data_IF_726883449908
#
_entry.id   IF_726883449908
#
_cell.length_a   1.000
_cell.length_b   1.000
_cell.length_c   1.000
_cell.angle_alpha   90.00
_cell.angle_beta   90.00
_cell.angle_gamma   90.00
#
_symmetry.space_group_name_H-M   'P 1'
#
loop_
_entity.id
_entity.type
_entity.pdbx_description
1 polymer ?
#
# COMPACT_ATOMS: atom_id res chain seq x y z
N UNK A 1 7.78 -22.78 61.52
CA UNK A 1 8.11 -21.58 61.48
C UNK A 1 7.28 -21.14 59.79
N UNK A 2 6.30 -20.08 60.29
CA UNK A 2 4.96 -19.65 60.16
C UNK A 2 5.53 -18.36 59.41
N UNK A 3 5.71 -17.95 58.14
CA UNK A 3 5.43 -16.31 57.89
C UNK A 3 4.38 -16.32 57.11
N UNK A 4 3.89 -15.13 57.73
CA UNK A 4 1.69 -14.56 56.90
C UNK A 4 1.84 -14.16 55.49
N UNK A 5 0.77 -14.63 55.48
CA UNK A 5 -0.21 -14.04 53.85
C UNK A 5 -0.44 -12.79 54.22
N UNK A 6 0.57 -11.53 53.36
CA UNK A 6 -0.34 -10.34 53.04
C UNK A 6 -1.52 -10.02 52.26
N UNK A 7 -2.12 -9.57 52.00
CA UNK A 7 -3.47 -9.87 51.03
C UNK A 7 -2.80 -8.62 49.64
N UNK A 8 -3.38 -9.40 48.70
CA UNK A 8 -3.32 -8.79 47.77
C UNK A 8 -4.56 -8.23 47.09
N UNK A 9 -4.08 -6.13 47.47
CA UNK A 9 -5.24 -5.50 46.84
C UNK A 9 -5.83 -5.52 45.60
N UNK A 10 -6.51 -5.64 45.26
CA UNK A 10 -7.36 -5.10 43.89
C UNK A 10 -6.82 -3.50 43.76
N UNK A 11 -6.80 -3.23 42.36
CA UNK A 11 -7.28 -1.86 42.22
C UNK A 11 -8.54 -1.80 40.79
N UNK A 12 -9.60 -1.79 41.16
CA UNK A 12 -10.38 -1.21 39.98
C UNK A 12 -9.87 0.02 39.34
N UNK A 13 -9.15 -0.27 38.42
CA UNK A 13 -8.70 1.46 37.46
C UNK A 13 -9.93 1.37 35.84
N UNK A 14 -10.80 1.73 35.88
CA UNK A 14 -11.00 2.55 34.54
C UNK A 14 -10.00 2.97 33.81
N UNK A 15 -9.77 2.89 32.13
CA UNK A 15 -9.68 2.81 31.50
C UNK A 15 -8.93 4.39 31.08
N UNK A 16 -8.06 4.76 31.77
CA UNK A 16 -7.52 6.26 31.78
C UNK A 16 -7.19 6.14 30.16
N UNK A 17 -7.33 7.05 29.47
CA UNK A 17 -7.48 8.02 28.15
C UNK A 17 -6.25 8.35 27.62
N UNK A 18 -5.97 6.70 26.60
CA UNK A 18 -4.40 7.42 25.89
C UNK A 18 -4.78 8.93 25.66
N UNK A 19 -4.03 9.68 26.47
CA UNK A 19 -3.62 11.09 26.14
C UNK A 19 -3.03 11.15 24.94
N UNK A 20 -3.61 11.79 24.03
CA UNK A 20 -2.95 12.21 22.63
C UNK A 20 -1.74 12.81 23.32
N UNK A 21 -0.51 12.60 22.85
CA UNK A 21 0.61 13.89 23.10
C UNK A 21 0.28 14.77 22.30
N UNK A 22 -0.30 15.63 22.36
CA UNK A 22 -0.41 17.00 21.28
C UNK A 22 0.87 18.01 21.98
N UNK A 23 2.04 17.68 21.27
CA UNK A 23 3.52 18.36 21.06
C UNK A 23 2.95 20.01 20.63
N UNK A 24 3.13 20.87 21.65
CA UNK A 24 2.09 22.03 21.55
C UNK A 24 3.15 23.08 20.57
N UNK A 25 4.19 22.42 19.85
CA UNK A 25 5.24 22.85 19.07
C UNK A 25 4.82 23.09 17.59
N UNK A 26 4.33 21.64 17.31
CA UNK A 26 3.57 21.14 16.21
C UNK A 26 1.93 21.83 15.90
N UNK A 27 1.49 21.69 17.15
CA UNK A 27 0.51 23.03 16.84
C UNK A 27 0.36 24.54 16.25
N UNK A 28 1.65 25.36 16.83
CA UNK A 28 1.44 26.46 16.84
C UNK A 28 2.12 26.38 15.48
N UNK A 29 3.45 25.92 14.68
CA UNK A 29 3.40 25.78 13.29
C UNK A 29 2.48 25.61 12.74
N UNK A 30 1.60 24.32 12.75
CA UNK A 30 0.33 24.04 11.91
C UNK A 30 -0.85 25.36 11.72
N UNK A 31 -0.60 26.10 12.67
CA UNK A 31 -1.48 26.96 12.44
C UNK A 31 -0.88 28.14 11.75
N UNK A 32 0.35 28.47 11.68
CA UNK A 32 0.68 29.37 11.26
C UNK A 32 0.82 29.44 9.70
N UNK A 33 1.26 28.05 9.30
CA UNK A 33 1.30 27.73 7.72
C UNK A 33 -0.54 27.61 7.52
N UNK A 34 -1.21 27.17 8.52
CA UNK A 34 -2.70 27.45 8.05
C UNK A 34 -3.04 28.82 7.61
N UNK A 35 -2.42 29.86 8.38
CA UNK A 35 -2.98 31.29 8.25
C UNK A 35 -2.12 31.93 6.76
N UNK A 36 -1.00 31.37 6.76
CA UNK A 36 -0.52 31.91 5.84
C UNK A 36 -1.01 31.00 4.06
N UNK A 37 -1.63 29.84 4.41
CA UNK A 37 -2.44 29.22 2.99
C UNK A 37 -3.62 30.38 3.02
N UNK A 38 -4.47 30.64 3.98
CA UNK A 38 -6.07 31.14 4.14
C UNK A 38 -5.48 32.56 3.21
N UNK A 39 -4.42 33.23 3.92
CA UNK A 39 -3.60 34.89 2.90
C UNK A 39 -3.48 34.62 1.98
N UNK A 40 -2.75 33.73 1.56
CA UNK A 40 -2.05 33.19 -0.25
C UNK A 40 -3.97 32.96 -1.09
N UNK A 41 -4.90 32.28 -0.28
CA UNK A 41 -5.78 31.89 -1.07
C UNK A 41 -6.55 32.89 -1.46
N UNK A 42 -7.09 33.71 -0.28
CA UNK A 42 -8.16 34.72 -0.17
C UNK A 42 -7.54 35.91 -0.98
N UNK A 43 -6.32 36.29 -0.88
CA UNK A 43 -5.75 37.23 -2.10
C UNK A 43 -5.54 37.14 -3.36
N UNK A 44 -5.43 35.65 -3.58
CA UNK A 44 -5.22 35.32 -5.12
C UNK A 44 -6.13 35.24 -5.67
N UNK A 45 -7.66 34.53 -5.09
CA UNK A 45 -8.95 34.64 -5.67
C UNK A 45 -9.34 36.35 -6.11
N UNK A 46 -9.09 37.33 -5.17
CA UNK A 46 -9.52 38.28 -5.52
C UNK A 46 -8.63 39.03 -6.48
N UNK A 47 -7.33 38.23 -7.16
CA UNK A 47 -6.39 39.26 -8.13
C UNK A 47 -6.71 38.52 -8.94
N UNK A 48 -7.12 36.85 -9.30
CA UNK A 48 -7.29 36.38 -10.50
C UNK A 48 -8.63 36.88 -10.54
N UNK A 49 -9.94 37.12 -10.03
CA UNK A 49 -11.28 37.40 -10.21
C UNK A 49 -11.66 38.44 -11.15
N UNK A 50 -10.41 39.47 -11.34
CA UNK A 50 -10.18 41.07 -11.64
C UNK A 50 -9.84 40.40 -12.93
N UNK A 51 -9.23 39.40 -13.07
CA UNK A 51 -8.14 38.78 -14.63
C UNK A 51 -9.39 38.75 -15.63
N UNK A 52 -9.21 39.19 -17.01
CA UNK A 52 -10.49 38.69 -18.03
C UNK A 52 -10.00 37.60 -18.06
N UNK A 53 -11.51 36.44 -18.14
CA UNK A 53 -11.90 35.24 -17.84
C UNK A 53 -10.46 34.52 -17.37
N UNK A 54 -10.28 34.90 -16.61
CA UNK A 54 -9.31 34.47 -15.26
C UNK A 54 -9.54 32.82 -14.42
N UNK A 55 -10.91 32.40 -14.76
CA UNK A 55 -11.69 31.48 -14.47
C UNK A 55 -11.93 30.26 -15.69
N UNK A 56 -11.25 30.40 -16.82
CA UNK A 56 -11.74 29.86 -18.41
C UNK A 56 -10.88 28.86 -18.48
N UNK A 57 -9.66 29.06 -17.54
CA UNK A 57 -8.83 27.51 -17.70
C UNK A 57 -7.06 28.01 -17.74
N UNK A 58 -6.54 27.32 -17.78
CA UNK A 58 -5.09 27.20 -17.58
C UNK A 58 -4.32 28.62 -19.00
N UNK A 59 -4.69 27.91 -20.40
CA UNK A 59 -4.11 28.84 -21.12
C UNK A 59 -4.73 29.73 -21.77
N UNK A 60 -6.31 30.48 -21.17
CA UNK A 60 -6.59 31.76 -21.38
C UNK A 60 -5.95 32.36 -20.01
N UNK A 61 -5.70 32.25 -19.10
CA UNK A 61 -5.15 32.76 -17.34
C UNK A 61 -3.29 32.95 -18.33
N UNK A 62 -2.61 32.04 -18.40
CA UNK A 62 -1.54 32.29 -19.65
C UNK A 62 -1.32 33.10 -20.18
N UNK A 63 -2.77 33.21 -21.06
CA UNK A 63 -2.54 34.16 -22.47
C UNK A 63 -2.27 36.00 -21.90
N UNK A 64 -3.32 36.00 -20.88
CA UNK A 64 -3.85 37.09 -20.42
C UNK A 64 -2.69 37.65 -19.86
N UNK A 65 -2.07 36.76 -18.78
CA UNK A 65 -1.04 37.17 -18.19
C UNK A 65 0.14 37.39 -18.71
N UNK A 66 0.80 37.24 -19.97
CA UNK A 66 2.06 36.58 -20.49
C UNK A 66 2.85 35.97 -19.60
N UNK A 67 2.23 34.58 -19.18
CA UNK A 67 3.11 33.86 -18.34
C UNK A 67 3.08 32.58 -19.27
N UNK A 68 3.95 30.99 -19.03
CA UNK A 68 3.73 30.15 -18.85
C UNK A 68 2.82 29.16 -18.53
N UNK A 69 2.37 28.45 -19.42
CA UNK A 69 0.82 27.65 -19.00
C UNK A 69 1.17 26.68 -17.80
N UNK A 70 2.35 26.05 -17.46
CA UNK A 70 2.82 25.17 -16.28
C UNK A 70 2.37 26.33 -15.01
N UNK A 71 2.95 27.73 -15.13
CA UNK A 71 2.96 28.90 -13.51
C UNK A 71 1.08 28.65 -13.15
N UNK A 72 0.88 29.15 -14.83
CA UNK A 72 -0.99 29.39 -14.74
C UNK A 72 -1.67 28.34 -14.35
N UNK A 73 -1.82 26.79 -14.42
CA UNK A 73 -2.24 25.85 -14.10
C UNK A 73 -1.81 25.56 -12.61
N UNK A 74 -0.94 26.08 -12.00
CA UNK A 74 -0.36 25.67 -10.72
C UNK A 74 -1.12 27.08 -10.47
N UNK A 75 -1.21 27.80 -10.44
CA UNK A 75 -1.97 29.14 -9.69
C UNK A 75 -3.58 28.73 -9.84
N UNK A 76 -3.99 28.23 -10.54
CA UNK A 76 -5.49 28.04 -10.79
C UNK A 76 -5.51 26.41 -10.03
N UNK A 77 -5.06 25.23 -9.52
CA UNK A 77 -4.61 24.61 -8.90
C UNK A 77 -4.75 25.21 -7.42
N UNK A 78 -3.71 26.08 -6.92
CA UNK A 78 -3.51 26.06 -5.68
C UNK A 78 -5.09 27.27 -5.27
N UNK A 79 -5.87 27.99 -6.33
CA UNK A 79 -6.89 28.88 -5.60
C UNK A 79 -8.41 28.28 -5.56
N UNK A 80 -7.73 26.52 -6.66
CA UNK A 80 -9.22 25.95 -6.53
C UNK A 80 -8.86 24.85 -5.55
N UNK A 81 -8.39 24.78 -4.32
CA UNK A 81 -7.83 23.62 -3.26
C UNK A 81 -9.29 24.01 -2.37
N UNK A 82 -9.11 22.97 -1.87
CA UNK A 82 -10.04 22.63 -0.76
C UNK A 82 -10.30 22.92 0.94
N UNK A 83 -8.83 23.78 0.56
CA UNK A 83 -7.85 24.09 1.93
C UNK A 83 -7.27 24.95 2.19
N UNK A 84 -6.55 25.85 3.26
CA UNK A 84 -5.53 26.61 3.03
C UNK A 84 -4.24 25.91 2.85
N UNK A 85 -4.05 24.05 3.68
CA UNK A 85 -3.13 23.43 3.61
C UNK A 85 -2.78 22.76 2.03
N UNK A 86 -3.74 22.36 1.45
CA UNK A 86 -3.72 21.93 0.09
C UNK A 86 -3.33 23.27 -0.81
N UNK A 87 -3.40 24.58 -0.28
CA UNK A 87 -3.18 25.79 -0.87
C UNK A 87 -1.57 25.98 -0.98
N UNK A 88 -0.85 25.85 0.17
CA UNK A 88 0.12 26.05 0.31
C UNK A 88 1.29 24.97 0.31
N UNK A 89 0.54 23.28 -0.14
CA UNK A 89 1.46 22.25 -0.94
C UNK A 89 1.05 23.03 -2.68
N UNK A 90 0.08 22.99 -2.94
CA UNK A 90 0.22 23.76 -4.67
C UNK A 90 0.78 24.97 -5.16
N UNK A 91 0.61 26.01 -3.98
CA UNK A 91 0.96 27.22 -4.74
C UNK A 91 2.35 27.12 -5.23
N UNK A 92 3.25 28.25 -6.34
CA UNK A 92 4.44 27.67 -6.91
C UNK A 92 5.47 28.44 -5.98
N UNK A 93 6.80 29.45 -5.58
CA UNK A 93 7.30 29.33 -4.59
C UNK A 93 7.24 31.33 -4.48
N UNK A 94 7.88 32.10 -3.75
CA UNK A 94 7.54 33.06 -3.35
C UNK A 94 7.71 34.35 -5.18
N UNK A 95 9.01 34.02 -5.73
CA UNK A 95 9.49 34.46 -7.40
C UNK A 95 8.40 34.58 -8.25
N UNK A 96 7.86 33.26 -8.74
CA UNK A 96 7.33 33.00 -9.15
C UNK A 96 5.44 33.21 -9.15
N UNK A 97 4.81 33.47 -7.80
CA UNK A 97 4.12 34.48 -7.53
C UNK A 97 4.08 35.98 -7.42
N UNK A 98 5.43 36.59 -7.54
CA UNK A 98 5.53 37.99 -7.75
C UNK A 98 5.78 38.22 -8.98
N UNK A 99 6.11 37.24 -9.81
CA UNK A 99 5.89 37.78 -11.58
C UNK A 99 3.94 37.46 -12.08
N UNK A 100 3.40 36.75 -11.41
CA UNK A 100 2.49 36.56 -11.75
C UNK A 100 1.47 38.10 -11.29
N UNK A 101 1.60 38.37 -10.32
CA UNK A 101 1.07 39.97 -9.48
C UNK A 101 1.57 41.30 -10.27
N UNK A 102 3.00 40.84 -11.17
CA UNK A 102 3.42 42.15 -11.62
C UNK A 102 2.89 41.65 -12.96
N UNK A 103 2.53 40.96 -13.30
CA UNK A 103 1.62 40.78 -14.68
C UNK A 103 0.26 41.04 -14.27
N UNK A 104 -0.68 40.78 -13.21
CA UNK A 104 -1.84 41.49 -12.93
C UNK A 104 -2.08 42.92 -12.69
N UNK A 105 -1.21 43.25 -12.31
CA UNK A 105 -0.77 45.17 -12.13
C UNK A 105 -0.77 45.53 -13.49
N UNK A 106 -0.25 45.32 -14.29
CA UNK A 106 -0.62 45.93 -15.81
C UNK A 106 -2.09 45.47 -16.38
N UNK A 107 -2.75 44.32 -16.10
CA UNK A 107 -4.15 44.43 -16.55
C UNK A 107 -4.93 45.19 -15.80
N UNK A 108 -4.31 46.30 -14.81
CA UNK A 108 -5.29 46.82 -14.28
C UNK A 108 -6.14 46.47 -12.83
N UNK A 109 -5.51 45.36 -12.26
CA UNK A 109 -6.01 45.12 -10.95
C UNK A 109 -5.67 45.85 -10.17
N UNK A 110 -7.03 45.95 -8.94
CA UNK A 110 -6.52 47.05 -7.79
C UNK A 110 -5.23 46.80 -7.27
N UNK A 111 -4.88 48.31 -7.27
CA UNK A 111 -3.36 48.67 -6.19
C UNK A 111 -3.40 48.06 -4.56
N UNK A 112 -4.36 47.63 -4.47
CA UNK A 112 -4.62 47.12 -2.90
C UNK A 112 -4.62 45.75 -2.78
N UNK A 113 -5.57 45.13 -3.82
CA UNK A 113 -5.29 43.28 -3.97
C UNK A 113 -3.86 43.12 -4.37
N UNK A 114 -3.68 43.74 -5.08
CA UNK A 114 -1.65 43.45 -5.62
C UNK A 114 -0.94 43.56 -4.19
N UNK A 115 -0.92 44.83 -3.33
CA UNK A 115 -0.40 45.24 -2.20
C UNK A 115 -0.76 43.47 -1.59
N UNK A 116 -2.18 43.53 -0.73
CA UNK A 116 -2.05 42.58 0.26
C UNK A 116 -1.92 41.12 -0.47
N UNK A 117 -2.06 40.64 -1.52
CA UNK A 117 -1.33 39.39 -1.97
C UNK A 117 0.10 39.31 -1.95
N UNK A 118 1.08 40.74 -2.30
CA UNK A 118 2.62 41.14 -1.99
C UNK A 118 2.98 40.46 -0.71
N UNK A 119 1.86 41.00 0.43
CA UNK A 119 2.29 41.06 1.60
C UNK A 119 1.77 39.85 2.17
N UNK A 120 0.87 38.68 1.61
CA UNK A 120 1.28 37.70 1.63
C UNK A 120 2.17 36.73 1.47
N UNK A 121 2.71 37.21 -0.09
CA UNK A 121 3.96 36.07 -0.43
C UNK A 121 4.77 36.54 0.30
N UNK A 122 4.86 37.59 1.38
CA UNK A 122 6.16 38.11 1.74
C UNK A 122 6.20 37.37 3.34
N UNK A 123 5.07 36.94 3.98
CA UNK A 123 5.05 36.22 5.50
C UNK A 123 5.06 35.00 4.91
N UNK A 124 4.36 34.37 3.72
CA UNK A 124 4.99 32.79 3.03
C UNK A 124 6.36 32.65 3.05
N UNK A 125 6.93 33.86 2.41
CA UNK A 125 8.62 33.19 2.18
C UNK A 125 9.09 33.40 3.20
N UNK A 126 9.17 34.06 4.72
CA UNK A 126 9.47 34.29 5.47
C UNK A 126 9.67 32.87 6.62
N UNK A 127 7.89 32.54 6.31
CA UNK A 127 7.62 31.23 6.84
C UNK A 127 8.69 30.03 6.97
N UNK A 128 8.93 30.15 5.37
CA UNK A 128 9.73 28.64 4.52
C UNK A 128 11.30 29.34 5.22
N UNK A 129 11.52 30.12 4.81
CA UNK A 129 13.54 30.89 5.14
C UNK A 129 13.58 30.57 6.70
N UNK A 130 12.62 30.83 7.55
CA UNK A 130 12.65 31.71 9.44
C UNK A 130 12.62 30.02 9.86
N UNK A 131 11.32 29.78 9.59
CA UNK A 131 10.83 28.60 10.52
C UNK A 131 10.80 27.19 10.51
N UNK A 132 10.89 27.04 8.61
CA UNK A 132 10.66 25.47 8.15
C UNK A 132 12.20 25.45 7.74
N UNK A 133 13.09 26.18 7.16
CA UNK A 133 13.89 25.87 6.78
C UNK A 133 14.52 26.04 5.14
N UNK A 134 13.22 25.18 4.55
CA UNK A 134 13.46 25.04 3.19
C UNK A 134 11.79 24.40 2.57
N UNK A 135 12.41 24.25 1.20
CA UNK A 135 10.46 24.17 0.66
C UNK A 135 10.89 22.49 0.83
N UNK A 136 11.72 21.61 0.91
CA UNK A 136 11.61 20.42 0.60
C UNK A 136 11.23 19.92 2.65
N UNK A 137 12.06 20.67 3.39
CA UNK A 137 11.32 20.02 4.73
C UNK A 137 9.76 20.86 5.11
N UNK A 138 9.08 21.54 4.46
CA UNK A 138 8.08 22.25 4.15
C UNK A 138 6.44 21.12 3.58
N UNK A 139 7.72 20.32 2.39
CA UNK A 139 6.72 19.34 1.67
C UNK A 139 6.80 18.25 2.66
N UNK A 140 7.23 17.70 3.75
CA UNK A 140 7.35 16.36 4.36
C UNK A 140 6.47 16.88 5.85
N UNK A 141 6.92 18.03 6.14
CA UNK A 141 5.56 18.67 7.05
C UNK A 141 4.25 18.25 6.47
N UNK A 142 4.04 19.18 5.33
CA UNK A 142 2.88 18.87 4.86
C UNK A 142 2.33 17.34 4.65
N UNK A 143 2.96 16.41 4.44
CA UNK A 143 2.81 15.13 3.77
C UNK A 143 2.19 14.44 4.72
N UNK A 144 2.30 15.09 6.53
CA UNK A 144 1.55 14.50 7.45
C UNK A 144 0.67 14.79 8.03
N UNK A 145 0.13 15.99 6.86
CA UNK A 145 -1.22 16.81 7.29
C UNK A 145 -2.15 16.87 5.87
N UNK A 146 -1.38 16.74 4.47
CA UNK A 146 -2.63 16.78 3.27
C UNK A 146 -2.46 15.36 3.06
N UNK A 147 -3.47 15.26 2.69
CA UNK A 147 -3.42 13.84 2.23
C UNK A 147 -3.31 13.69 0.88
N UNK A 148 -3.63 14.40 -0.40
CA UNK A 148 -3.07 14.37 -1.38
C UNK A 148 -1.16 14.63 -1.63
N UNK A 149 -0.76 15.73 -0.64
CA UNK A 149 0.37 15.82 -0.60
C UNK A 149 1.16 14.45 -0.03
N UNK A 150 1.01 13.92 0.89
CA UNK A 150 1.04 12.49 1.02
C UNK A 150 1.08 11.51 0.09
N UNK A 151 0.32 11.67 -0.54
CA UNK A 151 -0.17 10.22 -1.62
C UNK A 151 1.23 10.81 -2.85
N UNK A 152 1.42 12.12 -3.45
CA UNK A 152 2.52 12.37 -4.41
C UNK A 152 4.27 12.10 -3.91
N UNK A 153 4.02 12.71 -2.56
CA UNK A 153 4.99 12.26 -1.84
C UNK A 153 5.41 11.11 -1.66
N UNK A 154 4.62 9.96 -1.11
CA UNK A 154 4.85 8.45 -1.03
C UNK A 154 5.31 8.13 -2.37
N UNK A 155 4.42 8.24 -3.30
CA UNK A 155 4.31 7.73 -4.56
C UNK A 155 5.44 7.87 -5.77
N UNK A 156 6.18 9.48 -5.56
CA UNK A 156 7.51 9.61 -5.81
C UNK A 156 8.31 9.03 -5.39
N UNK A 157 8.46 8.79 -4.26
CA UNK A 157 9.48 8.07 -3.50
C UNK A 157 9.70 6.42 -3.43
N UNK A 158 8.21 6.22 -3.77
CA UNK A 158 8.18 4.64 -3.86
C UNK A 158 8.91 4.18 -5.55
N UNK A 159 8.36 4.96 -6.15
CA UNK A 159 8.79 4.98 -7.91
C UNK A 159 10.38 4.96 -7.82
N UNK A 160 10.92 6.22 -7.50
CA UNK A 160 12.63 6.04 -6.73
C UNK A 160 13.22 4.57 -6.37
N UNK A 161 12.75 4.58 -5.03
CA UNK A 161 12.97 3.38 -4.43
C UNK A 161 12.63 1.96 -5.43
N UNK A 162 11.85 2.09 -6.18
CA UNK A 162 11.52 0.63 -7.09
C UNK A 162 12.61 0.91 -7.78
N UNK A 163 12.49 2.22 -8.99
CA UNK A 163 13.90 1.90 -9.90
C UNK A 163 15.38 1.59 -9.17
N UNK A 164 15.98 2.50 -8.35
CA UNK A 164 16.85 1.60 -7.53
C UNK A 164 17.11 0.05 -7.05
N UNK A 165 15.93 -0.67 -6.56
CA UNK A 165 16.09 -1.93 -6.22
C UNK A 165 16.33 -2.36 -7.54
N UNK A 166 15.10 -2.03 -8.76
CA UNK A 166 15.55 -2.87 -9.91
C UNK A 166 16.59 -2.61 -10.37
N UNK A 167 17.22 -1.90 -10.54
CA UNK A 167 18.70 -2.00 -10.87
C UNK A 167 20.04 -2.73 -10.12
N UNK A 168 19.91 -2.44 -8.66
CA UNK A 168 20.82 -3.29 -7.66
C UNK A 168 20.39 -4.96 -7.85
N UNK A 169 18.97 -5.21 -7.61
CA UNK A 169 18.88 -6.87 -7.84
C UNK A 169 18.70 -7.22 -8.93
N UNK A 170 18.90 -6.08 -10.65
CA UNK A 170 18.90 -6.61 -11.93
C UNK A 170 18.03 -7.55 -12.26
N UNK A 171 16.55 -7.34 -11.18
CA UNK A 171 15.22 -8.03 -11.75
C UNK A 171 13.80 -6.85 -11.42
N UNK A 172 12.74 -7.01 -12.40
CA UNK A 172 11.94 -6.29 -12.09
C UNK A 172 10.22 -7.25 -12.44
N UNK A 173 9.36 -6.64 -12.62
CA UNK A 173 8.08 -6.90 -12.40
C UNK A 173 7.37 -5.73 -12.69
N UNK A 174 6.04 -6.26 -13.77
CA UNK A 174 5.32 -5.07 -13.88
C UNK A 174 4.06 -5.39 -12.76
N UNK A 175 3.57 -6.43 -12.31
CA UNK A 175 2.54 -6.98 -11.14
C UNK A 175 2.86 -8.01 -10.81
N UNK A 176 2.96 -7.98 -9.55
CA UNK A 176 3.29 -8.99 -8.02
C UNK A 176 1.79 -8.98 -7.68
N UNK A 177 1.13 -10.38 -7.74
CA UNK A 177 -0.29 -10.17 -7.07
C UNK A 177 -0.04 -11.18 -6.10
N UNK A 178 -1.14 -12.06 -5.35
CA UNK A 178 -1.03 -12.97 -4.34
C UNK A 178 -2.64 -13.05 -4.23
N UNK A 179 -3.32 -14.38 -4.55
CA UNK A 179 -4.18 -14.46 -3.79
C UNK A 179 -4.21 -15.78 -2.84
N UNK A 180 -4.89 -15.16 -1.32
CA UNK A 180 -5.42 -16.13 -0.58
C UNK A 180 -7.03 -16.39 -0.69
N UNK A 181 -7.65 -17.51 -0.53
CA UNK A 181 -8.62 -18.67 -0.25
C UNK A 181 -8.74 -19.09 0.94
N UNK A 182 -9.64 -19.05 1.70
CA UNK A 182 -9.97 -19.57 2.90
C UNK A 182 -11.23 -20.00 2.31
N UNK A 183 -11.25 -21.15 3.05
CA UNK A 183 -12.61 -22.17 2.35
C UNK A 183 -12.73 -23.02 3.80
N UNK A 184 -14.10 -23.81 4.31
CA UNK A 184 -14.20 -24.54 5.45
C UNK A 184 -13.83 -25.70 4.68
N UNK A 185 -13.05 -26.46 5.70
CA UNK A 185 -12.67 -27.86 5.62
C UNK A 185 -14.20 -28.86 5.58
N UNK A 186 -13.80 -30.21 4.92
CA UNK A 186 -14.79 -31.22 4.82
C UNK A 186 -15.05 -31.04 6.14
N UNK A 187 -14.49 -31.47 7.15
CA UNK A 187 -14.38 -31.32 8.53
C UNK A 187 -15.21 -30.66 9.64
N UNK A 188 -15.56 -29.47 8.56
CA UNK A 188 -16.39 -28.27 9.60
C UNK A 188 -15.01 -27.43 10.66
N UNK A 189 -14.35 -27.91 10.83
CA UNK A 189 -13.20 -28.00 12.31
C UNK A 189 -11.95 -26.77 11.89
N UNK A 190 -11.48 -27.21 10.44
CA UNK A 190 -10.20 -26.63 10.11
C UNK A 190 -10.53 -25.83 8.46
N UNK A 191 -9.61 -24.84 8.43
CA UNK A 191 -9.89 -24.17 7.05
C UNK A 191 -8.64 -24.62 6.07
N UNK A 192 -8.83 -24.85 4.93
CA UNK A 192 -8.52 -25.28 3.38
C UNK A 192 -8.02 -23.27 3.17
N UNK A 193 -6.72 -23.83 2.97
CA UNK A 193 -6.13 -22.71 2.29
C UNK A 193 -5.44 -22.57 0.71
N UNK A 194 -5.71 -21.87 -0.10
CA UNK A 194 -5.12 -21.63 -1.16
C UNK A 194 -4.71 -20.64 -1.51
N UNK A 195 -3.10 -20.68 -1.96
CA UNK A 195 -2.39 -19.49 -2.33
C UNK A 195 -2.03 -19.24 -4.14
N UNK A 196 -2.15 -18.23 -4.51
CA UNK A 196 -2.11 -18.06 -5.96
C UNK A 196 -1.54 -17.50 -5.59
N UNK A 197 0.03 -17.20 -6.20
CA UNK A 197 1.03 -16.20 -6.86
C UNK A 197 0.93 -15.86 -8.01
N UNK A 198 1.00 -14.79 -8.76
CA UNK A 198 1.26 -14.65 -9.71
C UNK A 198 2.24 -13.05 -10.21
N UNK A 199 3.08 -13.60 -11.29
CA UNK A 199 4.23 -12.58 -11.38
C UNK A 199 4.46 -12.06 -12.90
N UNK A 200 3.62 -11.08 -13.45
CA UNK A 200 3.91 -10.65 -14.93
C UNK A 200 4.44 -9.76 -14.68
N UNK A 201 5.07 -9.63 -16.46
CA UNK A 201 6.22 -9.04 -17.15
C UNK A 201 7.48 -9.21 -16.01
N UNK A 202 8.19 -10.31 -15.59
CA UNK A 202 9.28 -10.42 -14.73
C UNK A 202 10.22 -10.25 -15.60
N UNK A 203 10.99 -9.35 -15.60
CA UNK A 203 12.15 -9.41 -16.34
C UNK A 203 13.82 -9.63 -15.77
N UNK A 204 14.81 -9.99 -16.11
CA UNK A 204 16.08 -9.69 -15.95
C UNK A 204 16.51 -8.33 -16.80
N UNK A 205 17.50 -7.31 -15.71
CA UNK A 205 18.08 -6.53 -16.41
C UNK A 205 19.18 -6.74 -16.88
N UNK A 206 20.22 -7.48 -16.15
CA UNK A 206 21.52 -8.00 -16.53
C UNK A 206 21.60 -9.32 -16.68
N UNK A 207 22.54 -9.55 -17.38
CA UNK A 207 22.80 -11.21 -18.09
C UNK A 207 23.17 -11.55 -16.68
N UNK A 208 22.97 -12.84 -16.46
CA UNK A 208 23.72 -14.23 -14.96
C UNK A 208 22.87 -13.27 -13.58
N UNK A 209 21.15 -12.44 -13.36
CA UNK A 209 21.16 -12.27 -12.63
C UNK A 209 19.67 -13.51 -12.13
N UNK A 210 20.16 -14.47 -11.40
CA UNK A 210 19.26 -15.11 -10.32
C UNK A 210 17.87 -14.52 -9.83
N UNK A 211 16.57 -15.00 -10.22
CA UNK A 211 15.55 -14.54 -9.94
C UNK A 211 15.15 -15.04 -8.88
N UNK A 212 15.18 -14.91 -7.28
CA UNK A 212 14.38 -15.53 -5.89
C UNK A 212 12.76 -15.52 -6.42
N UNK A 213 11.89 -16.51 -6.66
CA UNK A 213 10.92 -16.40 -6.71
C UNK A 213 10.15 -16.73 -5.69
N UNK A 214 10.41 -17.24 -4.65
CA UNK A 214 9.54 -17.74 -3.27
C UNK A 214 10.54 -18.13 -2.47
N UNK A 215 10.53 -18.47 -1.03
CA UNK A 215 11.32 -19.48 -0.05
C UNK A 215 10.10 -19.97 0.99
N UNK A 216 10.57 -21.33 1.20
CA UNK A 216 9.77 -22.15 2.12
C UNK A 216 10.52 -21.83 3.64
N UNK A 217 9.94 -22.24 4.44
CA UNK A 217 11.52 -22.94 5.92
C UNK A 217 10.07 -23.94 6.22
N UNK A 218 11.10 -25.36 5.76
CA UNK A 218 10.90 -26.10 6.22
C UNK A 218 10.78 -26.47 7.72
N UNK A 219 9.89 -26.68 8.95
CA UNK A 219 9.61 -27.10 9.62
C UNK A 219 10.43 -28.37 10.11
N UNK A 220 10.59 -29.12 10.73
CA UNK A 220 11.52 -30.31 10.98
C UNK A 220 10.76 -31.46 11.20
N UNK A 221 9.78 -30.51 12.58
CA UNK A 221 8.70 -31.97 13.22
C UNK A 221 7.97 -31.41 13.67
N UNK A 222 6.70 -32.32 13.39
CA UNK A 222 5.14 -32.26 13.91
C UNK A 222 4.54 -31.62 12.60
N UNK A 223 3.33 -32.26 12.22
CA UNK A 223 2.12 -31.90 11.02
C UNK A 223 2.04 -30.79 10.65
N UNK A 224 3.18 -30.81 9.82
CA UNK A 224 3.83 -29.54 8.72
C UNK A 224 3.00 -29.48 7.30
N UNK A 225 3.19 -27.97 7.14
CA UNK A 225 1.91 -27.96 5.88
C UNK A 225 2.17 -29.00 4.60
N UNK A 226 1.45 -29.49 4.54
CA UNK A 226 1.80 -30.76 3.15
C UNK A 226 0.90 -30.11 2.19
N UNK A 227 1.49 -29.26 1.14
CA UNK A 227 0.95 -28.24 0.27
C UNK A 227 0.74 -29.41 -1.40
N UNK A 228 -0.40 -29.52 -1.65
CA UNK A 228 -1.03 -30.18 -3.01
C UNK A 228 -0.70 -28.99 -3.92
N UNK A 229 -0.73 -29.24 -5.14
CA UNK A 229 -1.55 -28.82 -6.50
C UNK A 229 -2.94 -28.56 -6.70
N UNK A 230 -3.23 -27.91 -7.62
CA UNK A 230 -4.66 -27.98 -8.20
C UNK A 230 -5.18 -29.07 -8.37
N UNK A 231 -4.59 -29.96 -9.03
CA UNK A 231 -5.07 -31.68 -8.99
C UNK A 231 -4.44 -32.70 -7.86
N UNK A 232 -4.72 -31.58 -6.35
CA UNK A 232 -4.71 -32.81 -5.58
C UNK A 232 -3.06 -33.45 -4.88
N UNK A 233 -2.33 -33.66 -6.20
CA UNK A 233 -0.94 -34.59 -5.88
C UNK A 233 -0.55 -33.82 -5.19
N UNK A 234 0.27 -34.28 -4.24
CA UNK A 234 1.70 -33.95 -3.68
C UNK A 234 2.45 -33.21 -3.87
N UNK A 235 3.35 -31.63 -3.52
CA UNK A 235 3.75 -30.80 -4.71
C UNK A 235 4.96 -31.44 -4.39
N UNK A 236 5.49 -31.95 -5.33
CA UNK A 236 7.54 -31.86 -5.85
C UNK A 236 7.88 -31.10 -6.27
N UNK A 237 8.21 -30.11 -5.45
CA UNK A 237 8.71 -28.44 -5.57
C UNK A 237 8.10 -27.81 -6.33
N UNK A 238 8.11 -26.15 -6.33
CA UNK A 238 7.11 -25.24 -7.05
C UNK A 238 6.55 -25.53 -8.14
N UNK A 239 7.37 -26.04 -9.33
CA UNK A 239 6.76 -26.06 -10.80
C UNK A 239 6.13 -27.43 -10.70
N UNK A 240 5.55 -28.07 -10.12
CA UNK A 240 4.29 -28.44 -9.75
C UNK A 240 3.03 -27.69 -9.26
N UNK A 241 3.05 -26.63 -8.85
CA UNK A 241 2.17 -25.65 -8.62
C UNK A 241 1.67 -24.43 -9.76
N UNK A 242 2.21 -25.15 -10.71
CA UNK A 242 3.02 -24.37 -11.96
C UNK A 242 0.81 -24.28 -12.73
N UNK A 243 0.52 -23.14 -12.74
CA UNK A 243 -1.02 -22.96 -13.83
C UNK A 243 -0.37 -22.11 -15.23
N UNK A 244 -0.09 -23.67 -16.15
CA UNK A 244 0.95 -23.23 -17.37
C UNK A 244 -0.29 -22.27 -18.38
N UNK A 245 -1.67 -22.58 -18.51
CA UNK A 245 -2.31 -21.67 -19.00
C UNK A 245 -2.35 -20.03 -19.03
N UNK A 246 -1.79 -19.74 -17.45
CA UNK A 246 -1.57 -18.60 -17.34
C UNK A 246 -0.33 -18.02 -17.23
N UNK A 247 0.65 -19.11 -17.76
CA UNK A 247 2.21 -17.94 -17.73
C UNK A 247 2.80 -17.73 -19.33
N UNK A 248 3.77 -17.41 -19.49
CA UNK A 248 4.37 -17.37 -20.69
C UNK A 248 4.84 -18.71 -21.26
N UNK A 249 4.70 -18.65 -22.93
CA UNK A 249 5.32 -19.90 -23.78
C UNK A 249 6.35 -20.09 -24.09
N UNK A 250 7.73 -20.48 -23.99
CA UNK A 250 7.33 -21.93 -23.05
C UNK A 250 7.11 -21.53 -21.50
N UNK A 251 6.24 -22.52 -21.16
CA UNK A 251 6.30 -22.09 -19.58
C UNK A 251 7.06 -22.06 -18.92
N UNK A 252 7.55 -21.04 -18.15
CA UNK A 252 9.41 -20.90 -16.88
C UNK A 252 9.10 -22.01 -15.92
N UNK A 253 10.62 -22.45 -16.06
CA UNK A 253 10.66 -23.47 -15.09
C UNK A 253 11.49 -22.65 -13.64
N UNK A 254 11.18 -23.00 -12.61
CA UNK A 254 11.58 -22.81 -11.26
C UNK A 254 12.87 -23.99 -11.41
N UNK A 255 13.92 -23.68 -10.23
CA UNK A 255 14.68 -24.70 -9.89
C UNK A 255 14.94 -24.03 -7.90
N UNK A 256 14.43 -25.61 -7.52
CA UNK A 256 14.69 -25.73 -6.17
C UNK A 256 15.97 -26.15 -5.39
N UNK A 257 16.16 -25.00 -4.41
CA UNK A 257 17.65 -25.01 -3.90
C UNK A 257 17.51 -24.53 -2.83
N UNK A 258 17.64 -26.22 -2.03
CA UNK A 258 17.66 -26.29 -0.39
C UNK A 258 18.81 -25.41 -0.02
N UNK A 259 18.69 -25.02 0.92
CA UNK A 259 19.78 -24.44 2.08
C UNK A 259 19.27 -24.50 3.53
N UNK A 260 19.69 -25.79 3.91
CA UNK A 260 19.18 -25.61 5.54
C UNK A 260 17.75 -25.94 5.68
N UNK A 261 17.28 -25.44 6.49
CA UNK A 261 15.90 -25.20 6.89
C UNK A 261 14.64 -24.87 5.54
N UNK A 262 15.60 -23.81 4.60
CA UNK A 262 14.81 -23.01 3.75
C UNK A 262 14.85 -23.62 2.29
N UNK A 263 13.90 -23.64 1.22
CA UNK A 263 13.58 -24.30 -0.01
C UNK A 263 13.83 -22.97 -0.61
N UNK A 264 14.46 -22.50 -1.31
CA UNK A 264 14.44 -21.02 -2.34
C UNK A 264 14.58 -21.50 -3.76
N UNK A 265 13.39 -20.98 -4.27
CA UNK A 265 12.72 -21.38 -5.70
C UNK A 265 13.01 -20.23 -6.74
N UNK A 266 14.27 -20.87 -7.79
CA UNK A 266 14.95 -19.34 -8.69
C UNK A 266 14.55 -19.64 -9.80
N UNK A 267 14.10 -19.08 -10.31
CA UNK A 267 13.83 -18.74 -12.21
C UNK A 267 15.32 -19.53 -12.83
N UNK A 268 14.80 -20.26 -13.20
CA UNK A 268 16.08 -20.96 -14.41
C UNK A 268 16.65 -19.71 -15.37
N UNK A 269 17.69 -19.62 -15.31
CA UNK A 269 18.92 -19.04 -16.57
C UNK A 269 17.82 -18.38 -17.69
N UNK A 270 17.85 -17.32 -18.18
CA UNK A 270 16.61 -17.13 -19.47
C UNK A 270 17.27 -15.59 -19.86
N UNK A 271 17.00 -15.19 -21.07
CA UNK A 271 16.97 -14.27 -21.34
C UNK A 271 16.58 -12.85 -20.50
N UNK A 272 17.47 -11.46 -21.03
CA UNK A 272 17.04 -10.20 -20.49
C UNK A 272 16.58 -8.88 -21.23
N UNK A 273 16.50 -8.54 -20.40
CA UNK A 273 15.44 -7.20 -21.17
C UNK A 273 14.13 -7.34 -21.69
N UNK A 274 13.42 -6.47 -21.45
CA UNK A 274 11.91 -6.16 -21.79
C UNK A 274 11.36 -7.54 -23.10
N UNK A 275 12.30 -7.40 -23.73
CA UNK A 275 11.69 -8.67 -24.95
C UNK A 275 11.77 -10.00 -24.36
N UNK A 276 12.39 -10.06 -23.33
CA UNK A 276 12.57 -11.58 -21.95
C UNK A 276 11.32 -11.55 -21.17
N UNK A 277 11.23 -10.75 -21.15
CA UNK A 277 9.42 -10.50 -19.83
C UNK A 277 8.69 -12.29 -19.85
N UNK A 278 8.41 -12.21 -18.94
CA UNK A 278 7.52 -13.64 -18.55
C UNK A 278 7.11 -13.57 -17.74
N UNK A 279 5.69 -14.41 -17.72
CA UNK A 279 4.13 -14.33 -16.81
C UNK A 279 4.55 -15.46 -15.77
N UNK A 280 4.26 -15.87 -14.61
CA UNK A 280 4.27 -17.24 -13.90
C UNK A 280 3.40 -17.26 -12.58
N UNK A 281 2.67 -17.87 -12.93
CA UNK A 281 1.34 -17.85 -11.80
C UNK A 281 1.43 -19.48 -11.56
N UNK A 282 1.47 -19.60 -10.06
CA UNK A 282 1.72 -20.55 -9.19
C UNK A 282 0.21 -20.79 -8.56
N UNK A 283 -0.16 -22.11 -7.97
CA UNK A 283 -1.08 -22.13 -7.48
C UNK A 283 -0.93 -23.70 -5.81
N UNK A 284 -1.00 -23.67 -4.93
CA UNK A 284 -0.78 -24.33 -4.10
C UNK A 284 -2.44 -24.77 -3.12
N UNK A 285 -2.44 -25.98 -2.89
CA UNK A 285 -3.55 -26.11 -1.85
C UNK A 285 -3.46 -27.04 -0.73
N UNK A 286 -3.89 -26.19 0.42
CA UNK A 286 -3.81 -26.90 2.02
C UNK A 286 -5.06 -27.01 2.09
N UNK A 287 -5.13 -28.38 2.54
CA UNK A 287 -6.26 -28.91 2.92
C UNK A 287 -6.16 -28.98 4.65
N UNK A 288 -7.12 -28.22 5.54
CA UNK A 288 -7.31 -28.42 6.87
C UNK A 288 -5.67 -27.99 7.28
N UNK A 289 -5.42 -26.85 6.63
CA UNK A 289 -3.78 -26.46 7.02
C UNK A 289 -4.27 -25.47 8.52
N UNK A 290 -5.27 -25.18 8.97
CA UNK A 290 -5.39 -23.99 10.41
C UNK A 290 -6.66 -24.59 10.91
N UNK A 291 -6.82 -24.26 12.60
CA UNK A 291 -8.54 -24.31 13.24
C UNK A 291 -9.30 -23.20 12.90
N UNK A 292 -10.81 -23.52 12.57
CA UNK A 292 -11.57 -22.49 12.05
C UNK A 292 -11.58 -21.71 13.37
N UNK A 293 -11.65 -22.39 14.44
CA UNK A 293 -12.23 -21.97 15.99
C UNK A 293 -10.91 -21.53 16.85
N UNK A 294 -11.17 -20.44 16.86
CA UNK A 294 -9.28 -20.03 18.33
C UNK A 294 -10.01 -18.99 19.02
N UNK A 295 -10.09 -19.65 20.58
CA UNK A 295 -10.46 -18.78 21.34
C UNK A 295 -10.05 -17.31 21.66
N UNK A 296 -11.16 -16.57 21.72
CA UNK A 296 -11.74 -15.39 21.44
C UNK A 296 -10.08 -14.88 23.18
N UNK A 297 -10.18 -15.56 24.22
CA UNK A 297 -8.85 -15.02 25.40
C UNK A 297 -7.90 -15.40 25.04
N UNK A 298 -7.15 -15.75 23.80
CA UNK A 298 -5.80 -15.68 22.97
C UNK A 298 -5.67 -15.02 22.61
N UNK A 299 -6.05 -13.96 22.31
CA UNK A 299 -6.51 -12.35 21.64
C UNK A 299 -5.45 -12.79 20.35
N UNK A 300 -5.64 -14.24 19.58
CA UNK A 300 -4.84 -14.23 18.41
C UNK A 300 -5.43 -13.62 16.97
N UNK A 301 -5.38 -12.95 16.09
CA UNK A 301 -6.10 -12.51 14.36
C UNK A 301 -5.50 -14.02 13.72
N UNK A 302 -6.36 -14.39 12.57
CA UNK A 302 -6.07 -15.14 11.98
C UNK A 302 -5.69 -14.04 10.32
N UNK A 303 -5.22 -14.52 9.33
CA UNK A 303 -4.19 -13.53 8.32
C UNK A 303 -3.73 -14.31 7.59
N UNK A 304 -3.65 -13.62 6.16
CA UNK A 304 -3.07 -13.83 5.40
C UNK A 304 -1.89 -12.82 4.53
N UNK A 305 -0.86 -12.78 4.35
CA UNK A 305 -0.13 -11.76 4.18
C UNK A 305 1.18 -12.04 3.19
N UNK A 306 1.30 -11.12 2.13
CA UNK A 306 2.38 -11.01 1.01
C UNK A 306 3.55 -10.43 1.36
N UNK A 307 4.09 -11.28 0.38
CA UNK A 307 5.97 -10.10 0.66
C UNK A 307 6.42 -9.93 -0.37
N UNK A 308 6.77 -8.67 -1.14
CA UNK A 308 8.06 -8.28 -1.85
C UNK A 308 8.72 -8.63 -1.92
N UNK A 309 8.91 -9.38 -2.54
CA UNK A 309 10.45 -9.81 -2.86
C UNK A 309 10.95 -9.78 -4.04
N UNK A 310 10.32 -9.03 -5.37
CA UNK A 310 10.47 -8.89 -6.17
C UNK A 310 10.29 -7.46 -6.56
N UNK A 311 11.07 -6.60 -7.04
CA UNK A 311 10.87 -5.33 -7.24
C UNK A 311 9.76 -5.09 -8.19
N UNK A 312 8.30 -4.35 -8.30
CA UNK A 312 7.55 -4.55 -9.31
C UNK A 312 6.43 -3.51 -9.34
N UNK A 313 5.91 -2.62 -10.46
CA UNK A 313 5.47 -1.43 -10.82
C UNK A 313 4.14 -0.97 -9.62
N UNK A 314 3.74 -2.81 -9.59
CA UNK A 314 2.09 -3.17 -9.10
C UNK A 314 2.67 -4.20 -8.28
N UNK A 315 1.50 -4.06 -6.98
CA UNK A 315 1.05 -4.94 -5.89
C UNK A 315 -0.59 -5.54 -5.78
N UNK A 316 -1.11 -6.47 -5.95
CA UNK A 316 -2.32 -6.41 -5.61
C UNK A 316 -2.33 -7.70 -4.63
N UNK A 317 -2.72 -7.86 -3.26
CA UNK A 317 -3.36 -8.82 -2.53
C UNK A 317 -4.63 -8.78 -2.21
N UNK A 318 -4.98 -9.81 -2.75
CA UNK A 318 -6.43 -10.37 -2.33
C UNK A 318 -6.69 -11.35 -1.38
N UNK A 319 -7.52 -11.27 -0.37
CA UNK A 319 -8.32 -12.40 0.37
C UNK A 319 -9.54 -12.62 0.05
N UNK A 320 -9.73 -13.72 -0.49
CA UNK A 320 -11.14 -13.85 -0.30
C UNK A 320 -11.62 -15.09 1.02
N UNK A 321 -12.15 -14.99 1.15
CA UNK A 321 -12.74 -15.47 2.57
C UNK A 321 -14.57 -16.40 2.52
N UNK A 322 -14.70 -17.74 2.83
CA UNK A 322 -16.09 -18.21 2.28
C UNK A 322 -17.19 -17.29 3.69
N UNK A 323 -18.24 -17.54 3.16
CA UNK A 323 -19.08 -16.22 3.90
C UNK A 323 -19.63 -16.86 5.58
N UNK A 324 -19.38 -18.11 5.62
CA UNK A 324 -19.36 -18.90 7.07
C UNK A 324 -18.29 -19.06 7.93
N UNK A 325 -17.17 -18.26 7.26
CA UNK A 325 -15.80 -17.66 7.85
C UNK A 325 -15.32 -16.49 8.57
N UNK A 326 -15.24 -16.42 9.77
CA UNK A 326 -14.81 -14.81 10.32
C UNK A 326 -15.84 -13.77 10.12
N UNK A 327 -17.16 -13.82 10.46
CA UNK A 327 -19.30 -13.85 9.85
C UNK A 327 -18.73 -12.35 10.71
N UNK A 328 -18.82 -11.35 10.25
CA UNK A 328 -19.40 -10.02 10.96
C UNK A 328 -18.28 -8.85 11.55
N UNK A 329 -17.03 -9.63 10.54
CA UNK A 329 -15.81 -9.01 10.95
C UNK A 329 -15.17 -8.17 9.09
N UNK A 330 -14.87 -7.31 9.45
CA UNK A 330 -13.59 -6.53 8.56
C UNK A 330 -12.06 -6.76 8.21
N UNK A 331 -11.33 -7.31 7.69
CA UNK A 331 -10.10 -7.19 8.02
C UNK A 331 -9.55 -5.93 8.68
N UNK A 332 -8.69 -6.02 9.10
CA UNK A 332 -7.19 -5.12 9.53
C UNK A 332 -6.17 -4.87 8.50
N UNK A 333 -5.61 -3.92 8.01
CA UNK A 333 -4.51 -3.43 7.05
C UNK A 333 -3.31 -3.32 7.74
N UNK A 334 -2.20 -4.14 8.49
CA UNK A 334 -1.00 -3.90 8.59
C UNK A 334 0.22 -4.12 7.97
N UNK A 335 1.03 -3.02 7.47
CA UNK A 335 2.81 -3.59 6.81
C UNK A 335 3.33 -3.13 7.60
N UNK A 336 4.52 -4.34 7.30
CA UNK A 336 5.54 -4.19 8.10
C UNK A 336 6.88 -4.28 7.32
N UNK A 337 7.80 -3.62 7.76
CA UNK A 337 9.20 -3.75 7.23
C UNK A 337 9.56 -5.10 7.40
N UNK A 338 10.32 -6.22 6.68
CA UNK A 338 10.94 -7.40 6.75
C UNK A 338 12.69 -7.13 6.65
N UNK A 339 12.82 -5.97 6.33
CA UNK A 339 14.61 -5.78 5.69
C UNK A 339 15.16 -6.66 7.28
N UNK A 340 15.12 -6.29 8.49
CA UNK A 340 15.76 -6.98 9.41
C UNK A 340 15.24 -8.09 10.14
N UNK A 341 14.07 -8.21 10.69
CA UNK A 341 13.19 -9.48 11.16
C UNK A 341 13.00 -10.83 10.35
N UNK A 342 12.78 -10.15 9.01
CA UNK A 342 12.15 -11.33 8.16
C UNK A 342 10.82 -10.91 8.33
N UNK A 343 10.02 -12.31 7.83
CA UNK A 343 8.37 -12.38 8.03
C UNK A 343 8.15 -12.06 9.28
N UNK A 344 6.99 -10.69 9.75
CA UNK A 344 6.33 -10.45 10.67
C UNK A 344 5.49 -11.76 11.14
N UNK A 345 5.30 -12.57 12.35
CA UNK A 345 4.38 -13.35 12.92
C UNK A 345 3.34 -11.68 13.04
N UNK A 346 2.28 -11.68 12.74
CA UNK A 346 1.45 -10.45 12.95
C UNK A 346 0.41 -10.44 14.83
N UNK A 347 0.99 -11.87 15.34
CA UNK A 347 0.46 -11.98 16.50
C UNK A 347 1.78 -12.40 17.51
N UNK A 348 2.48 -11.64 17.34
CA UNK A 348 3.89 -11.08 17.69
C UNK A 348 4.00 -9.63 18.45
N UNK A 349 3.75 -9.11 19.53
CA UNK A 349 3.79 -7.71 19.92
C UNK A 349 5.18 -7.18 19.31
N UNK A 350 6.21 -7.77 19.82
CA UNK A 350 7.06 -7.36 19.38
C UNK A 350 8.11 -6.76 17.88
N UNK A 351 6.46 -7.24 17.03
CA UNK A 351 6.86 -6.93 15.56
C UNK A 351 5.98 -5.69 15.18
N UNK A 352 5.57 -4.98 16.31
CA UNK A 352 4.82 -4.03 16.02
C UNK A 352 5.60 -2.56 15.65
N UNK A 353 6.60 -2.72 16.38
CA UNK A 353 8.17 -1.55 16.26
C UNK A 353 8.04 -1.59 14.31
N UNK A 354 8.15 -2.56 13.68
CA UNK A 354 8.53 -2.86 12.59
C UNK A 354 7.20 -2.17 12.06
N UNK A 355 5.69 -2.12 12.29
CA UNK A 355 5.12 -1.38 11.29
C UNK A 355 5.63 -0.10 10.76
N UNK A 356 4.70 0.30 9.27
CA UNK A 356 4.98 1.17 8.19
C UNK A 356 3.92 1.91 8.15
N UNK A 357 3.92 3.14 8.45
CA UNK A 357 2.60 3.96 8.17
C UNK A 357 2.19 4.26 6.69
N UNK A 358 1.69 3.98 5.84
CA UNK A 358 1.64 3.65 4.64
C UNK A 358 -0.01 4.07 4.07
N UNK A 359 0.10 4.69 2.88
CA UNK A 359 -1.35 5.06 2.48
C UNK A 359 -2.39 4.16 1.86
N UNK A 360 -2.04 2.84 1.79
CA UNK A 360 -2.17 1.73 1.35
C UNK A 360 -3.40 1.33 2.21
N UNK A 361 -4.58 0.72 1.76
CA UNK A 361 -6.11 0.61 2.22
C UNK A 361 -6.46 -0.43 1.59
N UNK A 362 -7.32 -1.00 2.13
CA UNK A 362 -8.80 -2.27 2.20
C UNK A 362 -9.74 -1.64 1.02
N UNK A 363 -9.60 -2.38 -0.30
CA UNK A 363 -11.33 -2.41 -1.19
C UNK A 363 -11.77 -3.30 -0.71
N UNK A 364 -13.12 -3.27 -0.12
CA UNK A 364 -14.12 -4.86 0.12
C UNK A 364 -14.76 -4.67 -1.60
N UNK A 365 -14.49 -5.80 -1.94
CA UNK A 365 -14.74 -6.67 -3.61
C UNK A 365 -16.31 -6.67 -3.51
N UNK A 366 -16.86 -6.72 -2.32
CA UNK A 366 -17.92 -7.39 -2.50
C UNK A 366 -18.24 -9.17 -2.49
N UNK A 367 -19.39 -9.69 -2.58
CA UNK A 367 -19.25 -11.29 -3.38
C UNK A 367 -19.03 -11.45 -4.41
N UNK A 368 -19.25 -13.16 -4.63
CA UNK A 368 -19.40 -13.97 -6.18
C UNK A 368 -17.97 -12.85 -7.29
N UNK A 369 -17.95 -14.27 -8.14
CA UNK A 369 -16.45 -13.99 -8.67
C UNK A 369 -16.58 -13.04 -9.82
N UNK A 370 -17.90 -12.44 -10.15
CA UNK A 370 -18.39 -11.06 -10.83
C UNK A 370 -17.38 -9.95 -10.42
N UNK A 371 -17.39 -9.93 -8.76
CA UNK A 371 -16.51 -8.95 -8.17
C UNK A 371 -15.46 -8.88 -8.04
N UNK A 372 -14.43 -9.99 -8.14
CA UNK A 372 -13.41 -10.10 -8.36
C UNK A 372 -12.22 -9.83 -9.65
N UNK A 373 -12.75 -8.92 -10.52
CA UNK A 373 -12.03 -8.58 -11.49
C UNK A 373 -10.83 -7.76 -10.89
N UNK A 374 -9.39 -7.91 -11.92
CA UNK A 374 -8.40 -6.85 -11.92
C UNK A 374 -7.70 -6.25 -13.16
N UNK A 375 -7.93 -5.40 -13.47
CA UNK A 375 -7.48 -4.57 -14.42
C UNK A 375 -5.78 -4.59 -14.47
N UNK A 376 -5.15 -5.69 -13.33
CA UNK A 376 -3.47 -5.34 -13.68
C UNK A 376 -3.28 -6.92 -13.52
N UNK A 377 -4.23 -8.00 -12.95
CA UNK A 377 -4.32 -9.59 -13.56
C UNK A 377 -4.54 -9.67 -15.11
N UNK A 378 -3.88 -10.16 -16.25
CA UNK A 378 -4.45 -10.34 -17.28
C UNK A 378 -5.21 -12.01 -16.60
N UNK A 379 -6.66 -12.09 -17.40
CA UNK A 379 -7.46 -13.05 -17.46
C UNK A 379 -7.47 -13.43 -15.55
N UNK A 380 -7.84 -12.48 -15.03
CA UNK A 380 -7.63 -12.85 -12.99
C UNK A 380 -9.24 -13.75 -12.71
N UNK A 381 -10.15 -13.21 -13.34
CA UNK A 381 -11.72 -14.35 -13.06
C UNK A 381 -11.52 -15.07 -13.58
N UNK A 382 -11.20 -15.70 -14.41
CA UNK A 382 -11.14 -17.09 -15.35
C UNK A 382 -9.89 -17.74 -14.51
N UNK A 383 -8.97 -17.26 -13.90
CA UNK A 383 -7.90 -17.68 -13.09
C UNK A 383 -8.59 -18.31 -11.82
N UNK A 384 -9.35 -17.30 -11.32
CA UNK A 384 -9.79 -17.56 -9.77
C UNK A 384 -11.13 -18.49 -10.28
N UNK A 385 -11.60 -18.76 -11.10
CA UNK A 385 -12.75 -19.54 -11.53
C UNK A 385 -12.62 -20.85 -11.64
N UNK A 386 -11.19 -21.03 -12.21
CA UNK A 386 -10.62 -22.10 -12.78
C UNK A 386 -10.23 -23.05 -11.47
N UNK A 387 -9.57 -22.37 -10.59
CA UNK A 387 -9.43 -22.52 -9.05
C UNK A 387 -10.76 -23.29 -8.51
N UNK A 388 -11.53 -22.37 -8.23
CA UNK A 388 -12.76 -22.63 -7.62
C UNK A 388 -13.65 -24.04 -8.45
N UNK A 389 -13.66 -23.50 -9.41
CA UNK A 389 -14.30 -24.84 -10.15
C UNK A 389 -13.85 -26.34 -9.86
N UNK A 390 -12.35 -26.55 -10.21
CA UNK A 390 -11.67 -28.18 -9.81
C UNK A 390 -11.59 -28.24 -8.19
N UNK A 391 -11.45 -27.56 -7.87
CA UNK A 391 -11.53 -27.38 -6.05
C UNK A 391 -13.21 -27.68 -5.83
N UNK A 392 -14.15 -27.58 -6.55
CA UNK A 392 -15.69 -27.91 -6.08
C UNK A 392 -16.25 -26.39 -5.21
N UNK A 393 -15.19 -25.50 -5.08
CA UNK A 393 -15.39 -24.39 -4.52
C UNK A 393 -16.90 -23.66 -5.36
N UNK A 394 -17.88 -22.81 -4.64
CA UNK A 394 -18.55 -22.35 -5.27
C UNK A 394 -18.69 -20.46 -4.84
N UNK A 395 -17.87 -20.02 -5.91
CA UNK A 395 -17.16 -18.52 -5.73
C UNK A 395 -18.23 -17.58 -5.18
N UNK A 396 -19.58 -17.97 -5.71
CA UNK A 396 -20.68 -16.94 -4.79
C UNK A 396 -20.93 -16.89 -3.54
N UNK A 397 -20.02 -17.47 -2.84
CA UNK A 397 -20.17 -17.83 -1.22
C UNK A 397 -19.01 -16.98 -0.84
N UNK A 398 -18.06 -17.01 -1.51
CA UNK A 398 -16.92 -15.69 -1.20
C UNK A 398 -17.13 -14.63 -1.02
N UNK A 399 -16.55 -13.94 0.08
CA UNK A 399 -16.57 -12.07 0.29
C UNK A 399 -14.73 -11.80 0.44
N UNK A 400 -15.07 -10.95 -1.12
CA UNK A 400 -13.45 -10.88 -1.38
C UNK A 400 -12.88 -9.48 -0.74
N UNK A 401 -12.06 -9.03 -0.17
CA UNK A 401 -10.93 -7.55 0.29
C UNK A 401 -9.79 -7.94 -0.74
N UNK A 402 -9.22 -6.68 -1.15
CA UNK A 402 -8.29 -6.28 -2.13
C UNK A 402 -7.12 -5.11 -1.40
N UNK A 403 -5.61 -5.48 -1.01
CA UNK A 403 -4.86 -4.10 -1.28
C UNK A 403 -4.31 -4.11 -2.63
N UNK A 404 -4.29 -2.70 -2.93
CA UNK A 404 -3.28 -2.41 -4.09
C UNK A 404 -2.38 -1.49 -3.83
N UNK A 405 -1.03 -1.96 -4.81
CA UNK A 405 0.00 -0.82 -3.70
C UNK A 405 0.71 -0.14 -5.02
N UNK A 406 1.07 0.88 -5.33
CA UNK A 406 1.86 1.40 -6.71
C UNK A 406 3.42 1.62 -6.02
N UNK A 407 4.20 0.48 -6.98
CA UNK A 407 5.60 0.81 -6.81
C UNK A 407 5.96 0.20 -5.40
N UNK A 408 5.44 -0.97 -4.88
CA UNK A 408 5.16 -1.78 -3.45
C UNK A 408 7.11 -1.51 -2.82
N UNK A 409 6.96 -1.01 -1.79
CA UNK A 409 8.29 -1.23 -0.99
C UNK A 409 9.30 -2.47 -1.05
N UNK A 410 10.36 -3.00 -1.49
CA UNK A 410 11.03 -3.90 -1.46
C UNK A 410 11.18 -4.36 0.25
N UNK A 411 11.15 -5.55 0.57
CA UNK A 411 10.94 -6.01 1.88
C UNK A 411 10.17 -5.83 2.49
N UNK A 412 8.57 -5.14 2.07
CA UNK A 412 7.38 -5.07 2.99
C UNK A 412 6.31 -6.23 2.81
N UNK A 413 6.17 -6.41 4.43
CA UNK A 413 5.22 -7.77 4.20
C UNK A 413 3.57 -6.50 4.42
N UNK A 414 2.66 -7.01 3.28
CA UNK A 414 1.07 -6.25 3.42
C UNK A 414 0.29 -7.53 4.02
N UNK A 415 -0.19 -7.33 5.20
CA UNK A 415 -1.15 -8.16 5.85
C UNK A 415 -2.50 -8.02 6.32
N UNK A 416 -3.14 -8.61 5.79
CA UNK A 416 -4.77 -8.53 6.07
C UNK A 416 -5.40 -9.41 7.51
N UNK A 417 -5.58 -8.95 8.34
CA UNK A 417 -6.21 -9.31 9.72
C UNK A 417 -7.47 -9.66 10.24
N UNK A 418 -7.82 -10.52 10.14
CA UNK A 418 -9.16 -11.14 10.45
C UNK A 418 -9.63 -11.56 11.97
N UNK A 419 -10.77 -10.73 12.55
CA UNK A 419 -10.92 -11.46 14.27
C UNK A 419 -11.69 -13.15 14.11
N UNK A 420 -10.53 -13.81 14.90
CA UNK A 420 -11.15 -15.38 15.46
C UNK A 420 -12.33 -15.37 15.78
N UNK A 421 -13.19 -17.19 15.42
CA UNK A 421 -14.23 -16.85 15.70
C UNK A 421 -14.13 -17.73 16.85
N UNK A 422 -14.50 -18.02 18.43
CA UNK A 422 -14.67 -19.03 19.17
C UNK A 422 -15.78 -19.70 19.13
N UNK A 423 -15.49 -21.04 19.38
CA UNK A 423 -16.59 -22.03 18.84
C UNK A 423 -18.14 -21.93 19.36
N UNK A 424 -18.95 -22.17 18.13
CA UNK A 424 -20.33 -21.97 18.60
C UNK A 424 -20.67 -23.25 20.10
N UNK A 425 -21.43 -22.56 21.06
CA UNK A 425 -21.59 -23.40 22.14
C UNK A 425 -21.46 -24.85 21.98
N UNK A 426 -20.92 -25.85 22.34
CA UNK A 426 -20.53 -27.45 21.78
C UNK A 426 -21.78 -28.25 23.11
#
# INVERSE_FOLDING_TARGET
>A
MSNPSEPIRSPDAAPDALLEPKDPGLSGLERRINEAGEALLSSFVRVIDQIPGGDAGPQRLAKELGIDKVLASRMLKAVRAPDAMSVVHRVPGPEPMRRVLKASSKLGVKPADIKHAGEAIDRFETLIRTEIGDRSALEAILSAWVPEARREFELRRKQSAFRAMSQLKGAQAEVYAEAAIFWPSADGERIDIVWIKSVFGMQRLRPGMRVKFSSYRRVEEGGGRQPRTLGGEPMVGVNSATLAQYCSTPTPSLEAHAAGEMVHYLLEPGGFGAGSAINLVTCEVNRGEIPRYIPSNRNRKAWASSEINIPSRRMQFDVLVHKDLYKGTHPELRIYDTTIGGQADINDPSRDIDQMDLLESIEHLGSGLNRFGSSHVPRYRALLGEVCGTLGYDPEQMRGYRVSSDYPIYGMQTAMLLTTEDRPDA
#
